data_IF_588874243973
#
_entry.id   IF_588874243973
#
_cell.length_a   1.000
_cell.length_b   1.000
_cell.length_c   1.000
_cell.angle_alpha   90.00
_cell.angle_beta   90.00
_cell.angle_gamma   90.00
#
_symmetry.space_group_name_H-M   'P 1'
#
loop_
_entity.id
_entity.type
_entity.pdbx_description
1 polymer ?
#
# COMPACT_ATOMS: atom_id res chain seq x y z
N UNK A 1 4.17 5.13 2.60
CA UNK A 1 5.87 4.70 2.62
C UNK A 1 6.40 3.23 3.82
N UNK A 2 6.30 2.44 3.49
CA UNK A 2 6.99 1.50 4.44
C UNK A 2 7.89 1.67 4.76
N UNK A 3 8.89 2.15 6.37
CA UNK A 3 9.94 0.95 6.37
C UNK A 3 10.29 0.01 7.34
N UNK A 4 10.75 -0.92 7.08
CA UNK A 4 11.37 -1.74 7.80
C UNK A 4 12.36 -1.96 9.12
N UNK A 5 12.15 -2.24 9.69
CA UNK A 5 13.45 -2.51 11.01
C UNK A 5 15.14 -2.23 10.49
N UNK A 6 15.76 -2.60 9.35
CA UNK A 6 16.88 -2.22 9.06
C UNK A 6 16.71 -0.88 8.51
N UNK A 7 16.03 0.00 8.37
CA UNK A 7 15.91 1.29 7.98
C UNK A 7 15.48 1.38 6.55
N UNK A 8 15.32 -0.15 5.79
CA UNK A 8 15.07 0.06 4.41
C UNK A 8 13.41 0.14 4.02
N UNK A 9 13.25 1.04 2.76
CA UNK A 9 11.97 1.51 2.25
C UNK A 9 11.29 1.40 1.35
N UNK A 10 10.44 0.84 1.50
CA UNK A 10 9.37 0.55 -0.25
C UNK A 10 8.07 1.76 -0.16
N UNK A 11 8.11 2.17 -1.82
CA UNK A 11 6.34 3.13 -1.48
C UNK A 11 5.44 1.57 -2.41
N UNK A 12 4.12 1.94 -1.88
CA UNK A 12 3.01 1.17 -2.34
C UNK A 12 2.44 2.09 -2.82
N UNK A 13 1.85 2.29 -4.17
CA UNK A 13 1.19 3.16 -5.26
C UNK A 13 -0.33 2.49 -5.18
N UNK A 14 -1.42 2.97 -4.41
CA UNK A 14 -2.39 2.70 -4.70
C UNK A 14 -3.61 3.41 -4.96
N UNK A 15 -4.30 3.16 -6.36
CA UNK A 15 -5.30 4.16 -6.25
C UNK A 15 -6.59 3.68 -5.40
N UNK A 16 -7.35 4.36 -4.84
CA UNK A 16 -8.40 4.21 -4.49
C UNK A 16 -9.62 5.12 -5.14
N UNK A 17 -10.07 4.90 -5.80
CA UNK A 17 -11.25 5.60 -6.70
C UNK A 17 -12.49 5.88 -5.43
N UNK A 18 -12.48 6.65 -5.45
CA UNK A 18 -13.83 7.88 -4.87
C UNK A 18 -15.05 6.39 -3.96
N UNK A 19 -15.00 5.64 -3.38
CA UNK A 19 -16.32 4.24 -3.08
C UNK A 19 -15.81 3.21 -3.38
N UNK A 20 -14.21 2.96 -3.93
CA UNK A 20 -14.25 1.26 -4.05
C UNK A 20 -13.40 1.11 -2.77
N UNK A 21 -14.74 -0.26 -2.78
CA UNK A 21 -13.95 -0.97 -1.22
C UNK A 21 -12.89 -2.37 -1.33
N UNK A 22 -12.34 -2.46 -2.87
CA UNK A 22 -11.16 -2.89 -2.87
C UNK A 22 -10.52 -2.42 -4.31
N UNK A 23 -9.07 -2.77 -4.20
CA UNK A 23 -8.64 -2.54 -5.57
C UNK A 23 -6.87 -3.01 -5.29
N UNK A 24 -6.02 -2.96 -6.63
CA UNK A 24 -4.73 -3.13 -6.81
C UNK A 24 -4.32 -2.04 -6.34
N UNK A 25 -3.15 -2.38 -5.66
CA UNK A 25 -1.78 -1.74 -5.60
C UNK A 25 -0.09 -1.91 -6.52
N UNK A 26 0.33 -1.07 -6.72
CA UNK A 26 2.04 -1.74 -7.70
C UNK A 26 2.79 -1.27 -6.27
N UNK A 27 4.04 -2.27 -6.14
CA UNK A 27 5.35 -2.06 -5.55
C UNK A 27 6.16 -1.34 -6.68
N UNK A 28 6.42 -0.59 -6.66
CA UNK A 28 7.23 -0.04 -7.51
C UNK A 28 8.44 0.82 -7.32
N UNK A 29 8.89 0.98 -5.84
CA UNK A 29 9.99 1.71 -5.44
C UNK A 29 10.07 0.84 -4.11
N UNK A 30 12.20 0.83 -4.02
CA UNK A 30 12.52 0.72 -2.86
C UNK A 30 13.72 0.73 -2.70
N UNK A 31 14.30 0.57 -1.34
CA UNK A 31 16.23 1.36 -1.44
C UNK A 31 16.53 -0.64 -0.64
N UNK A 32 17.83 -0.41 -0.27
CA UNK A 32 18.57 -1.46 -0.05
C UNK A 32 18.22 -3.11 -0.61
N UNK A 33 17.79 -3.52 0.04
CA UNK A 33 17.14 -5.24 0.07
C UNK A 33 16.29 -4.80 -1.14
N UNK A 34 15.34 -4.24 -0.74
CA UNK A 34 14.02 -3.50 -1.78
C UNK A 34 14.47 -3.09 -3.19
N UNK A 35 15.36 -3.08 -3.47
CA UNK A 35 16.06 -1.85 -4.46
C UNK A 35 15.52 -2.95 -5.89
N UNK A 36 14.92 -2.24 -7.07
CA UNK A 36 14.17 -2.98 -8.12
C UNK A 36 12.53 -4.21 -7.27
N UNK A 37 12.06 -3.61 -6.23
CA UNK A 37 10.80 -4.08 -6.21
C UNK A 37 10.00 -4.05 -7.34
N UNK A 38 9.62 -5.13 -7.54
CA UNK A 38 8.30 -5.11 -8.28
C UNK A 38 7.50 -6.10 -7.85
N UNK A 39 5.81 -5.78 -7.58
CA UNK A 39 4.82 -6.81 -7.15
C UNK A 39 3.70 -6.35 -7.73
N UNK A 40 2.56 -6.96 -6.71
CA UNK A 40 1.11 -6.21 -6.68
C UNK A 40 0.56 -6.46 -5.56
N UNK A 41 0.04 -5.66 -4.88
CA UNK A 41 -0.97 -5.86 -3.72
C UNK A 41 -2.44 -5.78 -4.40
N UNK A 42 -3.01 -6.50 -3.91
CA UNK A 42 -4.48 -6.32 -3.35
C UNK A 42 -5.06 -5.84 -2.11
N UNK A 43 -5.58 -4.90 -1.93
CA UNK A 43 -6.01 -3.82 -1.13
C UNK A 43 -7.72 -4.21 -0.74
N UNK A 44 -8.09 -4.55 0.37
CA UNK A 44 -9.67 -4.13 0.78
C UNK A 44 -9.58 -3.68 1.92
N UNK A 45 -11.01 -2.16 2.04
CA UNK A 45 -11.41 -2.01 2.74
C UNK A 45 -12.38 -2.66 3.94
N UNK A 46 -11.98 -2.64 4.74
CA UNK A 46 -12.85 -3.43 5.80
C UNK A 46 -13.51 -2.81 6.77
N UNK A 47 -13.25 -1.27 7.02
CA UNK A 47 -13.80 -0.30 7.42
C UNK A 47 -13.78 1.07 7.40
N UNK A 48 -14.97 1.73 7.08
CA UNK A 48 -14.86 3.43 6.90
C UNK A 48 -15.03 4.10 8.50
N UNK A 49 -13.94 4.43 8.71
CA UNK A 49 -14.57 5.26 9.79
C UNK A 49 -14.57 6.94 9.07
N UNK A 50 -15.75 7.73 10.57
CA UNK A 50 -15.80 9.27 10.05
C UNK A 50 -14.60 9.75 10.33
N UNK A 51 -14.34 10.46 9.12
CA UNK A 51 -13.20 11.40 8.71
C UNK A 51 -13.34 12.69 8.87
N UNK A 52 -12.69 13.49 9.92
CA UNK A 52 -12.52 15.21 9.45
C UNK A 52 -12.68 15.38 8.22
N UNK A 53 -13.20 16.76 7.90
CA UNK A 53 -13.41 17.61 6.69
C UNK A 53 -11.86 17.38 6.10
N UNK A 54 -11.57 17.19 5.25
CA UNK A 54 -10.37 16.58 4.50
C UNK A 54 -9.46 15.58 5.18
N UNK A 55 -9.99 14.65 5.68
CA UNK A 55 -8.96 13.75 6.49
C UNK A 55 -9.72 12.03 5.52
N UNK A 56 -9.05 11.04 5.49
CA UNK A 56 -9.70 10.03 5.02
C UNK A 56 -9.19 8.95 5.62
N UNK A 57 -10.21 8.13 6.87
CA UNK A 57 -9.78 7.82 7.84
C UNK A 57 -10.48 5.86 7.13
N UNK A 58 -9.44 4.86 7.03
CA UNK A 58 -10.17 3.29 6.84
C UNK A 58 -9.02 2.48 7.45
N UNK A 59 -9.94 1.14 7.79
CA UNK A 59 -9.46 0.06 8.37
C UNK A 59 -9.26 -0.73 6.82
N UNK A 60 -8.02 -1.50 6.87
CA UNK A 60 -8.20 -2.21 5.50
C UNK A 60 -7.28 -3.31 5.68
N UNK A 61 -6.75 -4.36 4.72
CA UNK A 61 -6.11 -5.47 4.56
C UNK A 61 -5.22 -5.41 3.45
N UNK A 62 -4.21 -5.77 3.19
CA UNK A 62 -3.62 -5.66 1.93
C UNK A 62 -2.80 -6.67 1.96
N UNK A 63 -3.35 -7.65 0.55
CA UNK A 63 -1.80 -9.06 0.18
C UNK A 63 -1.55 -8.96 -0.98
N UNK A 64 -0.02 -9.40 -0.47
CA UNK A 64 0.57 -9.09 -1.52
C UNK A 64 1.69 -9.78 -2.12
N UNK A 65 2.01 -10.17 -3.29
CA UNK A 65 3.19 -10.68 -4.05
C UNK A 65 4.16 -9.60 -4.65
N UNK A 66 5.23 -9.90 -3.90
CA UNK A 66 6.53 -9.08 -4.33
C UNK A 66 7.86 -9.94 -5.00
N UNK A 67 8.54 -9.42 -6.02
CA UNK A 67 9.61 -10.14 -6.16
C UNK A 67 10.84 -9.28 -6.06
N UNK A 68 11.96 -9.37 -5.62
CA UNK A 68 13.38 -8.70 -5.60
C UNK A 68 14.48 -9.05 -6.72
N UNK A 69 15.06 -8.46 -7.50
CA UNK A 69 15.97 -9.03 -8.30
C UNK A 69 17.02 -9.38 -7.64
#
# INVERSE_FOLDING_TARGET
MFTDKDGDRFVEATSHPKGASAGKGTLGWGTGKYKGIEGQVDWQQVLTLPAEKGSFNFVGTKTGSYSLP
#
